data_IF_993966889659
#
_entry.id   IF_993966889659
#
_cell.length_a   1.000
_cell.length_b   1.000
_cell.length_c   1.000
_cell.angle_alpha   90.00
_cell.angle_beta   90.00
_cell.angle_gamma   90.00
#
_symmetry.space_group_name_H-M   'P 1'
#
loop_
_entity.id
_entity.type
_entity.pdbx_description
1 polymer ?
#
# COMPACT_ATOMS: atom_id res chain seq x y z
N UNK A 1 -12.75 9.03 3.03
CA UNK A 1 -11.57 8.42 3.21
C UNK A 1 -11.37 8.68 1.22
N UNK A 2 -10.31 8.67 1.22
CA UNK A 2 -9.54 9.32 -0.51
C UNK A 2 -9.46 7.81 -1.24
N UNK A 3 -10.19 7.90 -2.67
CA UNK A 3 -10.44 6.98 -3.47
C UNK A 3 -9.95 6.52 -4.01
N UNK A 4 -8.87 7.04 -4.51
CA UNK A 4 -7.33 6.73 -5.27
C UNK A 4 -6.48 5.55 -3.99
N UNK A 5 -6.60 6.32 -2.53
CA UNK A 5 -5.91 5.35 -1.66
C UNK A 5 -6.28 3.72 -1.20
N UNK A 6 -7.98 3.88 -1.62
CA UNK A 6 -8.63 2.36 -1.12
C UNK A 6 -8.53 1.96 -2.53
N UNK A 7 -8.13 2.39 -3.87
CA UNK A 7 -7.55 1.91 -5.03
C UNK A 7 -6.19 1.28 -4.84
N UNK A 8 -5.35 1.73 -4.19
CA UNK A 8 -4.03 1.59 -4.40
C UNK A 8 -3.70 0.02 -3.79
N UNK A 9 -4.28 0.61 -2.52
CA UNK A 9 -4.73 -0.82 -1.25
C UNK A 9 -5.41 -1.96 -1.97
N UNK A 10 -6.07 -1.96 -2.44
CA UNK A 10 -7.09 -3.07 -3.33
C UNK A 10 -5.67 -3.53 -4.35
N UNK A 11 -4.85 -2.62 -4.85
CA UNK A 11 -4.28 -3.08 -6.41
C UNK A 11 -3.25 -3.99 -5.26
N UNK A 12 -2.21 -3.43 -3.84
CA UNK A 12 -1.67 -4.25 -3.26
C UNK A 12 -2.07 -5.13 -2.39
N UNK A 13 -3.07 -5.84 -2.79
CA UNK A 13 -4.07 -6.83 -1.97
C UNK A 13 -4.36 -7.32 -2.60
N UNK A 14 -4.75 -7.17 -3.87
CA UNK A 14 -5.18 -8.54 -5.12
C UNK A 14 -4.34 -8.82 -5.82
N UNK A 15 -2.66 -8.10 -6.18
CA UNK A 15 -1.18 -8.37 -7.23
C UNK A 15 -1.02 -9.20 -6.12
N UNK A 16 -0.62 -10.99 -6.47
CA UNK A 16 0.74 -11.44 -6.00
C UNK A 16 1.99 -11.12 -5.88
N UNK A 17 2.49 -10.50 -7.05
CA UNK A 17 3.45 -9.80 -7.49
C UNK A 17 3.02 -7.94 -7.82
N UNK A 18 3.80 -7.27 -6.77
CA UNK A 18 3.81 -6.13 -7.40
C UNK A 18 5.07 -5.38 -8.32
N UNK A 19 4.47 -4.84 -9.44
CA UNK A 19 5.57 -4.71 -10.40
C UNK A 19 6.42 -2.72 -10.17
N UNK A 20 7.54 -2.61 -10.66
CA UNK A 20 8.06 -1.40 -10.43
C UNK A 20 6.78 0.24 -10.79
N UNK A 21 6.26 -0.46 -11.79
CA UNK A 21 4.93 0.74 -12.46
C UNK A 21 4.03 0.76 -11.19
N UNK A 22 3.67 -0.35 -10.24
CA UNK A 22 2.61 -0.29 -9.38
C UNK A 22 2.89 0.40 -8.23
N UNK A 23 4.43 0.66 -7.81
CA UNK A 23 5.29 0.99 -7.08
C UNK A 23 5.52 2.66 -7.20
N UNK A 24 5.50 2.81 -8.45
CA UNK A 24 5.86 4.35 -8.92
C UNK A 24 4.08 5.43 -9.29
N UNK A 25 2.97 4.25 -9.40
CA UNK A 25 1.98 4.85 -9.09
C UNK A 25 1.26 5.28 -7.82
N UNK A 26 2.12 4.22 -7.01
CA UNK A 26 1.60 4.17 -5.51
C UNK A 26 2.08 5.46 -5.08
N UNK A 27 3.35 5.75 -5.02
CA UNK A 27 4.17 6.90 -5.30
C UNK A 27 3.52 8.43 -5.36
N UNK A 28 3.05 8.05 -6.49
CA UNK A 28 2.99 9.36 -6.71
C UNK A 28 1.11 10.02 -6.50
N UNK A 29 0.80 8.94 -5.69
CA UNK A 29 -0.93 9.09 -5.43
C UNK A 29 -1.01 9.61 -3.87
N UNK A 30 0.11 8.80 -3.17
CA UNK A 30 0.09 8.58 -2.12
C UNK A 30 0.89 9.60 -0.80
N UNK A 31 0.73 9.74 0.02
CA UNK A 31 1.41 10.57 0.84
C UNK A 31 2.76 9.95 1.15
N UNK A 32 3.93 10.23 1.44
CA UNK A 32 5.32 9.81 1.54
C UNK A 32 5.17 8.36 2.55
N UNK A 33 4.37 8.91 3.66
CA UNK A 33 4.50 8.04 4.84
C UNK A 33 3.60 6.88 4.87
N UNK A 34 2.56 6.86 3.75
CA UNK A 34 1.24 5.68 3.37
C UNK A 34 2.48 4.93 2.74
N UNK A 35 2.83 5.42 1.61
CA UNK A 35 3.67 4.47 1.04
C UNK A 35 4.97 3.62 1.73
N UNK A 36 5.30 4.46 2.75
CA UNK A 36 6.33 3.62 3.69
C UNK A 36 5.86 2.64 4.54
N UNK A 37 4.50 2.41 4.88
CA UNK A 37 3.68 1.80 5.46
C UNK A 37 3.55 0.70 4.81
N UNK A 38 2.94 0.99 3.43
CA UNK A 38 3.07 -0.11 2.61
C UNK A 38 4.44 -0.85 1.99
N UNK A 39 5.09 -0.24 2.26
CA UNK A 39 6.63 -1.35 1.67
C UNK A 39 6.86 -1.84 2.90
N UNK A 40 6.62 -1.52 4.14
CA UNK A 40 7.12 -2.71 5.47
C UNK A 40 5.76 -3.35 5.64
N UNK A 41 4.56 -3.00 5.34
CA UNK A 41 3.62 -4.71 4.76
C UNK A 41 4.33 -6.00 3.78
N UNK A 42 4.89 -4.95 2.77
CA UNK A 42 5.09 -5.96 1.56
C UNK A 42 6.66 -6.82 2.50
N UNK A 43 7.17 -5.97 3.02
CA UNK A 43 8.46 -6.62 3.47
C UNK A 43 8.24 -7.73 4.70
N UNK A 44 6.91 -7.79 4.83
CA UNK A 44 6.55 -8.73 6.30
C UNK A 44 6.90 -8.20 7.61
N UNK A 45 7.34 -6.72 7.69
CA UNK A 45 7.65 -6.00 9.15
C UNK A 45 6.46 -5.28 9.64
N UNK A 46 5.64 -5.08 9.08
CA UNK A 46 4.59 -4.60 9.51
C UNK A 46 3.23 -5.61 8.96
N UNK A 47 1.83 -5.61 9.42
CA UNK A 47 0.45 -5.69 9.42
C UNK A 47 -0.66 -4.92 9.23
N UNK A 48 -0.99 -3.72 8.11
CA UNK A 48 -1.49 -2.93 8.09
C UNK A 48 -3.09 -3.50 7.53
N UNK A 49 -3.63 -4.67 7.63
CA UNK A 49 -4.44 -5.21 7.45
C UNK A 49 -5.32 -6.31 8.61
N UNK A 50 -4.16 -6.05 9.32
CA UNK A 50 -4.90 -6.41 11.29
C UNK A 50 -6.25 -5.64 11.56
N UNK A 51 -6.79 -5.99 12.12
CA UNK A 51 -8.27 -5.38 12.66
C UNK A 51 -7.45 -4.29 14.39
N UNK A 52 -6.16 -4.43 14.56
CA UNK A 52 -5.40 -3.78 15.57
C UNK A 52 -4.78 -2.14 15.29
N UNK A 53 -4.47 -1.94 14.23
CA UNK A 53 -4.70 -0.96 13.53
C UNK A 53 -5.50 0.54 14.20
N UNK A 54 -5.74 0.78 15.33
CA UNK A 54 -5.94 2.02 15.85
C UNK A 54 -5.29 3.23 15.81
#
# INVERSE_FOLDING_TARGET
>A
MNGQLWEVIQLFKKKKELTIEDWIYAESVLEPEVVQLLALQRDGKMDIGSPGWK
#
